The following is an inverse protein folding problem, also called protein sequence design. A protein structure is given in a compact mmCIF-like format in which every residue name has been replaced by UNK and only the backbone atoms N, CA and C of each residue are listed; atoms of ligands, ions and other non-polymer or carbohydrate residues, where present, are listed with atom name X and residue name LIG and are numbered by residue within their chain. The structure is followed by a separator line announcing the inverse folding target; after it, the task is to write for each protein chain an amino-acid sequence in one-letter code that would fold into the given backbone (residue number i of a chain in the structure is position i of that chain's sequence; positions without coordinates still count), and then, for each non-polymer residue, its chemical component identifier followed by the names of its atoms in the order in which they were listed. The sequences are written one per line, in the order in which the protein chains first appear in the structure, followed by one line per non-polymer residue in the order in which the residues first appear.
data_IF_854076856338
#
_entry.id   IF_854076856338
#
_cell.length_a   1.000
_cell.length_b   1.000
_cell.length_c   1.000
_cell.angle_alpha   90.00
_cell.angle_beta   90.00
_cell.angle_gamma   90.00
#
_symmetry.space_group_name_H-M   'P 1'
#
loop_
_entity.id
_entity.type
_entity.pdbx_description
1 polymer ?
#
# COMPACT_ATOMS: atom_id res chain seq x y z
N UNK A 1 -5.98 -50.42 -37.52
CA UNK A 1 -5.91 -49.11 -36.34
C UNK A 1 -6.44 -48.33 -36.73
N UNK A 2 -7.92 -47.66 -35.88
CA UNK A 2 -8.37 -46.55 -36.33
C UNK A 2 -8.10 -45.42 -35.57
N UNK A 3 -8.44 -44.47 -36.22
CA UNK A 3 -8.25 -42.75 -35.74
C UNK A 3 -9.66 -42.61 -35.17
N UNK A 4 -9.02 -42.54 -33.66
CA UNK A 4 -10.75 -41.85 -33.02
C UNK A 4 -10.73 -40.02 -32.92
N UNK A 5 -11.76 -39.46 -33.56
CA UNK A 5 -11.99 -37.84 -33.27
C UNK A 5 -12.26 -37.94 -31.68
N UNK A 6 -11.16 -37.01 -31.26
CA UNK A 6 -11.32 -36.22 -30.00
C UNK A 6 -12.77 -35.26 -30.22
N UNK A 7 -13.97 -35.59 -29.46
CA UNK A 7 -15.02 -34.83 -29.93
C UNK A 7 -14.83 -33.72 -28.35
N UNK A 8 -14.69 -32.93 -28.58
CA UNK A 8 -14.74 -31.79 -27.70
C UNK A 8 -16.08 -31.40 -27.25
N UNK A 9 -15.99 -31.96 -26.02
CA UNK A 9 -17.51 -31.62 -25.61
C UNK A 9 -17.93 -30.29 -25.39
N UNK A 10 -18.67 -28.96 -25.86
CA UNK A 10 -19.26 -27.92 -25.66
C UNK A 10 -19.48 -27.50 -24.28
N UNK A 11 -19.24 -26.24 -24.32
CA UNK A 11 -19.48 -25.31 -23.53
C UNK A 11 -20.75 -25.56 -22.48
N UNK A 12 -20.76 -25.20 -21.27
CA UNK A 12 -22.18 -25.69 -20.80
C UNK A 12 -23.16 -24.43 -21.46
N UNK A 13 -24.38 -25.26 -21.46
CA UNK A 13 -25.65 -24.22 -22.05
C UNK A 13 -25.71 -22.95 -21.40
N UNK A 14 -26.15 -22.42 -21.38
CA UNK A 14 -26.46 -20.11 -20.81
C UNK A 14 -28.06 -20.88 -20.36
N UNK A 15 -27.85 -20.50 -18.96
CA UNK A 15 -29.65 -20.99 -18.16
C UNK A 15 -29.46 -19.47 -17.62
N UNK A 16 -30.64 -18.88 -18.68
CA UNK A 16 -31.34 -17.87 -18.30
C UNK A 16 -31.84 -17.81 -17.34
N UNK A 17 -32.74 -18.66 -16.70
CA UNK A 17 -33.72 -18.91 -15.49
C UNK A 17 -32.42 -18.36 -14.25
N UNK A 18 -31.40 -19.15 -14.37
CA UNK A 18 -30.13 -19.22 -13.38
C UNK A 18 -29.84 -17.77 -13.11
N UNK A 19 -29.33 -16.63 -14.41
CA UNK A 19 -28.93 -16.19 -14.69
C UNK A 19 -30.00 -14.63 -14.38
N UNK A 20 -31.35 -15.09 -14.65
CA UNK A 20 -31.92 -13.78 -13.47
C UNK A 20 -32.54 -13.74 -12.28
N UNK A 21 -32.55 -15.24 -11.65
CA UNK A 21 -31.86 -15.49 -10.04
C UNK A 21 -31.11 -14.75 -9.37
N UNK A 22 -29.82 -14.85 -10.65
CA UNK A 22 -28.80 -14.20 -9.81
C UNK A 22 -28.91 -12.81 -10.18
N UNK A 23 -29.68 -12.18 -11.24
CA UNK A 23 -29.56 -10.47 -10.91
C UNK A 23 -30.40 -10.14 -10.13
N UNK A 24 -31.75 -10.74 -9.89
CA UNK A 24 -33.14 -10.66 -9.10
C UNK A 24 -32.15 -10.72 -7.03
N UNK A 25 -31.27 -11.55 -6.91
CA UNK A 25 -30.25 -11.72 -5.68
C UNK A 25 -29.48 -10.32 -5.50
N UNK A 26 -28.62 -10.07 -6.70
CA UNK A 26 -27.87 -8.85 -6.37
C UNK A 26 -28.52 -7.93 -6.80
N UNK A 27 -29.93 -7.25 -7.20
CA UNK A 27 -30.46 -6.40 -7.61
C UNK A 27 -31.36 -6.25 -6.06
N UNK A 28 -31.99 -7.17 -5.55
CA UNK A 28 -33.36 -7.04 -4.67
C UNK A 28 -33.38 -7.52 -3.50
N UNK A 29 -32.16 -8.54 -3.03
CA UNK A 29 -31.80 -8.71 -1.98
C UNK A 29 -30.11 -8.70 -1.65
N UNK A 30 -29.27 -7.62 -1.79
CA UNK A 30 -27.70 -7.36 -2.25
C UNK A 30 -27.47 -7.44 -0.67
N UNK A 31 -26.51 -7.96 -0.53
CA UNK A 31 -25.92 -8.09 0.46
C UNK A 31 -24.74 -7.17 0.58
N UNK A 32 -24.61 -6.34 -0.27
CA UNK A 32 -23.17 -5.61 -0.70
C UNK A 32 -22.92 -4.53 -0.03
N UNK A 33 -24.11 -3.68 0.33
CA UNK A 33 -24.05 -2.66 1.24
C UNK A 33 -23.84 -3.28 2.90
N UNK A 34 -24.06 -4.16 3.58
CA UNK A 34 -23.94 -4.82 4.37
C UNK A 34 -22.50 -5.26 4.80
N UNK A 35 -22.32 -6.38 3.75
CA UNK A 35 -20.95 -6.59 3.71
C UNK A 35 -19.55 -5.86 3.86
N UNK A 36 -19.86 -4.37 2.82
CA UNK A 36 -19.05 -3.05 2.86
C UNK A 36 -18.60 -2.55 4.03
N UNK A 37 -19.91 -2.17 4.54
CA UNK A 37 -20.06 -1.27 5.96
C UNK A 37 -18.97 -2.32 7.37
N UNK A 38 -19.46 -4.02 7.16
CA UNK A 38 -18.70 -4.41 8.43
C UNK A 38 -16.78 -4.06 7.80
N UNK A 39 -16.36 -4.45 6.87
CA UNK A 39 -15.31 -4.39 6.50
C UNK A 39 -14.46 -3.00 6.72
N UNK A 40 -15.41 -1.94 6.14
CA UNK A 40 -14.95 -0.39 5.94
C UNK A 40 -15.27 -0.02 7.62
N UNK A 41 -16.12 -0.10 8.24
CA UNK A 41 -16.35 0.70 9.45
C UNK A 41 -16.29 -0.32 10.48
N UNK A 42 -16.33 -1.35 10.76
CA UNK A 42 -16.44 -2.43 11.96
C UNK A 42 -15.57 -2.52 12.11
N UNK A 43 -14.42 -3.27 11.17
CA UNK A 43 -13.11 -3.55 10.95
C UNK A 43 -12.13 -2.13 10.63
N UNK A 44 -12.91 -1.46 9.68
CA UNK A 44 -11.56 -0.38 9.36
C UNK A 44 -10.74 -1.08 8.49
N UNK A 45 -9.43 0.04 8.32
CA UNK A 45 -7.84 -0.27 7.77
C UNK A 45 -6.87 -1.78 8.35
N UNK A 46 -7.22 -2.32 7.10
CA UNK A 46 -6.75 -4.18 7.37
C UNK A 46 -5.56 -4.12 5.95
N UNK A 47 -4.33 -3.42 6.63
CA UNK A 47 -3.09 -3.78 5.84
C UNK A 47 -2.59 -5.30 5.76
N UNK A 48 -1.81 -5.67 5.30
CA UNK A 48 -1.23 -6.93 5.14
C UNK A 48 -0.05 -7.36 6.57
N UNK A 49 -1.01 -8.47 6.99
CA UNK A 49 0.03 -8.64 8.19
C UNK A 49 -0.21 -8.47 9.53
N UNK A 50 -1.41 -7.52 9.47
CA UNK A 50 -1.93 -6.79 10.60
C UNK A 50 -3.81 -7.59 11.29
N UNK A 51 -3.57 -7.58 12.59
CA UNK A 51 -4.84 -7.70 13.17
C UNK A 51 -5.88 -7.99 12.25
N UNK A 52 -6.34 -6.73 11.91
CA UNK A 52 -7.52 -6.33 11.36
C UNK A 52 -7.64 -6.89 9.36
N UNK A 53 -6.70 -7.41 8.91
CA UNK A 53 -6.47 -8.33 7.75
C UNK A 53 -6.90 -9.83 8.51
N UNK A 54 -6.41 -10.19 9.36
CA UNK A 54 -6.96 -11.57 10.07
C UNK A 54 -8.27 -11.36 10.17
N UNK A 55 -8.82 -10.38 11.08
CA UNK A 55 -10.40 -10.42 11.16
C UNK A 55 -11.19 -10.51 10.09
N UNK A 56 -10.71 -9.35 8.96
CA UNK A 56 -11.38 -9.63 7.63
C UNK A 56 -11.50 -10.86 7.10
N UNK A 57 -10.53 -11.56 7.14
CA UNK A 57 -10.50 -12.75 6.52
C UNK A 57 -10.88 -13.71 6.78
N UNK A 58 -11.08 -13.91 8.53
CA UNK A 58 -12.28 -14.63 9.55
C UNK A 58 -13.76 -14.70 9.29
N UNK A 59 -13.76 -13.23 9.20
CA UNK A 59 -15.49 -12.80 8.87
C UNK A 59 -15.51 -13.12 7.40
N UNK A 60 -14.97 -12.66 6.02
CA UNK A 60 -15.39 -13.12 5.17
C UNK A 60 -15.46 -15.05 4.80
N UNK A 61 -14.85 -15.71 5.47
CA UNK A 61 -15.04 -16.98 5.87
C UNK A 61 -16.13 -17.47 6.14
N UNK A 62 -16.39 -16.93 7.70
CA UNK A 62 -18.05 -17.30 8.30
C UNK A 62 -18.91 -16.74 7.20
N UNK A 63 -19.02 -15.86 6.50
CA UNK A 63 -19.77 -15.34 6.19
C UNK A 63 -20.32 -16.24 4.59
N UNK A 64 -18.92 -17.28 3.90
CA UNK A 64 -19.33 -18.23 2.91
C UNK A 64 -20.08 -19.27 3.66
N UNK A 65 -19.75 -19.41 4.84
CA UNK A 65 -20.08 -20.66 5.51
C UNK A 65 -21.68 -20.72 5.70
N UNK A 66 -21.72 -19.40 6.42
CA UNK A 66 -23.14 -18.83 6.71
C UNK A 66 -24.13 -19.15 5.32
N UNK A 67 -23.46 -19.44 4.17
CA UNK A 67 -24.20 -19.02 2.72
C UNK A 67 -23.86 -20.42 2.58
N UNK A 68 -23.93 -21.22 2.78
CA UNK A 68 -23.31 -22.92 2.54
C UNK A 68 -22.43 -23.52 1.75
N UNK A 69 -21.33 -22.41 0.94
CA UNK A 69 -20.52 -22.05 0.27
C UNK A 69 -19.29 -23.27 0.89
N UNK A 70 -19.25 -24.79 0.08
CA UNK A 70 -18.52 -25.56 0.55
C UNK A 70 -17.22 -25.12 0.62
N UNK A 71 -16.34 -26.25 1.95
CA UNK A 71 -14.79 -25.82 1.61
C UNK A 71 -14.52 -24.56 2.25
N UNK A 72 -15.14 -23.85 2.44
CA UNK A 72 -15.33 -22.39 2.98
C UNK A 72 -13.94 -22.53 4.60
N UNK A 73 -12.25 -22.26 4.14
CA UNK A 73 -11.73 -22.14 4.93
C UNK A 73 -10.33 -20.81 4.62
N UNK A 74 -9.43 -20.47 5.93
CA UNK A 74 -8.52 -20.02 5.44
C UNK A 74 -7.08 -20.67 5.02
N UNK A 75 -6.36 -19.98 4.44
CA UNK A 75 -5.09 -20.64 3.50
C UNK A 75 -3.74 -19.55 4.60
N UNK A 76 -2.76 -20.32 4.97
CA UNK A 76 -2.04 -19.36 5.90
C UNK A 76 -0.87 -19.16 4.63
N UNK A 77 0.29 -18.42 4.91
CA UNK A 77 0.87 -17.92 4.11
C UNK A 77 1.63 -17.48 4.83
N UNK A 78 3.03 -17.58 4.91
CA UNK A 78 4.36 -17.21 5.82
C UNK A 78 4.32 -15.55 5.05
N UNK A 79 4.13 -14.50 5.93
CA UNK A 79 4.58 -13.39 5.94
C UNK A 79 5.38 -12.52 5.77
N UNK A 80 5.93 -13.02 7.42
CA UNK A 80 6.63 -12.33 7.81
C UNK A 80 6.33 -11.77 9.29
N UNK A 81 7.25 -10.22 9.13
CA UNK A 81 6.52 -9.39 10.98
C UNK A 81 5.42 -8.77 10.95
N UNK A 82 4.68 -8.95 11.11
CA UNK A 82 3.24 -8.35 11.11
C UNK A 82 3.22 -6.86 11.64
N UNK A 83 2.38 -5.97 11.35
CA UNK A 83 2.64 -4.48 12.23
C UNK A 83 1.32 -3.51 12.24
N UNK A 84 1.76 -2.68 13.90
CA UNK A 84 0.15 -2.01 13.60
C UNK A 84 0.65 -0.62 14.43
N UNK A 85 0.31 0.56 14.04
CA UNK A 85 0.78 1.67 14.48
C UNK A 85 -0.09 1.58 16.05
N UNK A 86 0.49 2.10 17.00
CA UNK A 86 0.05 2.53 17.76
C UNK A 86 0.11 3.89 18.86
N UNK A 87 1.36 4.57 18.42
CA UNK A 87 1.05 5.80 18.68
C UNK A 87 2.41 6.02 17.61
N UNK A 88 2.27 7.44 17.15
CA UNK A 88 3.44 8.43 16.38
C UNK A 88 3.36 9.79 16.99
N UNK A 89 4.80 10.48 17.55
CA UNK A 89 4.82 11.73 17.81
C UNK A 89 5.79 12.39 16.74
N UNK A 90 5.34 13.54 16.00
CA UNK A 90 6.64 14.26 16.03
C UNK A 90 6.20 15.65 15.76
N UNK A 91 7.65 16.43 16.57
CA UNK A 91 7.31 17.34 16.96
C UNK A 91 8.45 18.40 16.65
N UNK A 92 8.34 19.20 16.06
CA UNK A 92 9.60 20.40 15.80
C UNK A 92 9.84 21.25 17.51
N UNK A 93 11.10 20.63 17.94
CA UNK A 93 11.08 21.93 19.36
C UNK A 93 11.72 23.22 19.46
N UNK A 94 12.66 23.18 18.35
CA UNK A 94 13.65 24.84 17.78
C UNK A 94 13.36 24.78 16.17
N UNK A 95 13.34 26.26 16.15
CA UNK A 95 13.87 27.35 16.88
C UNK A 95 12.14 27.77 17.75
N UNK A 96 11.58 27.22 17.55
CA UNK A 96 10.22 26.90 17.69
C UNK A 96 9.14 26.09 17.87
N UNK A 97 8.68 25.94 19.00
CA UNK A 97 7.61 24.44 19.39
C UNK A 97 6.48 24.65 17.84
N UNK A 98 6.75 23.41 17.25
CA UNK A 98 5.47 23.16 16.49
C UNK A 98 5.23 21.78 15.94
N UNK A 99 3.79 21.24 16.45
CA UNK A 99 3.52 19.79 16.40
C UNK A 99 3.31 19.30 14.85
N UNK A 100 4.35 18.37 14.04
CA UNK A 100 4.16 17.66 12.72
C UNK A 100 3.19 16.56 12.46
N UNK A 101 2.59 16.94 11.60
CA UNK A 101 2.02 15.37 11.26
C UNK A 101 2.66 14.90 10.00
N UNK A 102 2.91 13.60 10.39
CA UNK A 102 3.09 12.42 9.70
C UNK A 102 2.76 11.19 9.80
N UNK A 103 3.10 10.63 9.29
CA UNK A 103 2.64 9.32 8.88
C UNK A 103 3.94 8.38 8.85
N UNK A 104 3.71 7.06 9.87
CA UNK A 104 4.60 5.90 10.03
C UNK A 104 4.52 5.27 8.72
N UNK A 105 5.98 4.72 7.95
CA UNK A 105 5.61 3.74 7.09
C UNK A 105 5.59 2.50 7.29
N UNK A 106 4.42 1.73 6.88
CA UNK A 106 4.08 0.21 6.91
C UNK A 106 5.16 -0.59 7.52
N UNK A 107 5.10 -1.31 7.99
CA UNK A 107 6.30 -2.04 8.23
C UNK A 107 7.72 -1.93 9.42
N UNK A 108 7.66 -0.03 9.16
CA UNK A 108 8.90 0.73 10.06
C UNK A 108 8.84 0.05 11.57
N UNK A 109 10.33 -0.56 12.09
CA UNK A 109 10.42 -0.96 13.54
C UNK A 109 10.05 0.54 14.23
N UNK A 110 9.75 0.72 15.87
CA UNK A 110 9.70 1.21 16.44
C UNK A 110 11.13 1.68 16.69
N UNK A 111 11.18 2.93 17.37
CA UNK A 111 12.27 3.61 17.89
C UNK A 111 12.76 3.32 19.55
N UNK A 112 14.03 2.91 19.75
CA UNK A 112 14.20 2.73 20.89
C UNK A 112 13.65 4.15 21.92
N UNK A 113 12.76 4.32 22.11
CA UNK A 113 12.28 5.70 22.84
C UNK A 113 11.79 6.68 22.06
N UNK A 114 11.96 8.10 22.52
CA UNK A 114 11.87 9.46 21.98
C UNK A 114 13.41 9.28 21.06
N UNK A 115 13.66 10.03 19.80
CA UNK A 115 14.47 10.60 19.58
C UNK A 115 14.33 11.92 19.33
N UNK A 116 15.39 12.63 19.63
CA UNK A 116 15.79 14.13 19.73
C UNK A 116 16.99 14.28 18.62
N UNK A 117 16.57 14.83 17.56
CA UNK A 117 17.94 15.25 16.90
C UNK A 117 17.57 16.17 15.66
N UNK A 118 18.76 16.87 15.07
CA UNK A 118 18.76 17.59 13.71
C UNK A 118 18.22 17.16 12.62
N UNK A 119 17.43 17.66 11.99
CA UNK A 119 16.41 17.42 10.90
C UNK A 119 17.70 17.57 9.93
N UNK A 120 17.86 16.76 8.66
CA UNK A 120 18.89 16.90 7.94
C UNK A 120 18.71 16.55 6.27
N UNK A 121 18.69 17.55 5.79
CA UNK A 121 17.97 17.29 4.14
C UNK A 121 18.75 16.77 3.59
N UNK A 122 18.75 15.52 2.90
CA UNK A 122 19.93 14.81 1.73
C UNK A 122 18.83 14.63 0.47
N UNK A 123 17.39 15.00 0.51
CA UNK A 123 17.07 15.01 -0.90
C UNK A 123 17.25 15.66 -1.80
N UNK A 124 17.39 15.65 -2.80
CA UNK A 124 17.79 16.31 -4.20
C UNK A 124 19.37 16.54 -4.18
N UNK A 125 20.15 16.31 -3.71
CA UNK A 125 21.22 16.52 -3.67
C UNK A 125 22.28 15.14 -4.41
N UNK A 126 23.75 16.08 -5.01
CA UNK A 126 24.30 15.12 -5.60
C UNK A 126 25.20 14.34 -5.03
N UNK A 127 26.09 13.45 -5.58
CA UNK A 127 26.92 12.77 -4.75
C UNK A 127 28.11 13.45 -4.31
N UNK A 128 28.87 14.06 -4.96
CA UNK A 128 29.71 15.45 -4.67
C UNK A 128 28.94 16.27 -3.24
N UNK A 129 27.78 16.17 -3.32
CA UNK A 129 27.49 17.61 -2.27
C UNK A 129 26.92 16.23 -0.82
N UNK A 130 26.56 15.39 -1.19
CA UNK A 130 26.95 14.51 -0.04
C UNK A 130 27.78 14.09 1.35
N UNK A 131 28.81 14.33 0.29
CA UNK A 131 30.23 13.79 1.15
C UNK A 131 30.35 14.90 2.33
N UNK A 132 30.53 15.94 2.35
CA UNK A 132 30.24 16.89 3.55
C UNK A 132 29.35 16.78 4.51
N UNK A 133 28.66 16.27 3.82
CA UNK A 133 27.21 15.82 5.10
C UNK A 133 27.37 14.19 5.48
N UNK A 134 28.03 13.14 5.21
CA UNK A 134 27.93 12.42 5.96
C UNK A 134 28.54 12.33 7.35
N UNK A 135 29.52 12.78 7.58
CA UNK A 135 29.94 13.02 9.25
C UNK A 135 28.76 13.42 10.20
N UNK A 136 27.76 14.36 9.53
CA UNK A 136 26.49 14.77 10.06
C UNK A 136 25.23 13.78 10.33
N UNK A 137 25.51 12.73 9.72
CA UNK A 137 24.03 12.01 9.14
C UNK A 137 23.72 10.80 10.50
N UNK A 138 24.49 10.66 11.07
CA UNK A 138 25.15 9.94 12.86
C UNK A 138 23.89 10.59 13.81
N UNK A 139 23.43 10.12 13.97
CA UNK A 139 21.97 10.77 14.62
C UNK A 139 20.95 11.18 14.34
N UNK A 140 21.56 11.71 13.29
CA UNK A 140 20.36 12.86 12.73
C UNK A 140 19.07 12.38 12.01
N UNK A 141 18.13 13.23 11.93
CA UNK A 141 16.65 12.56 11.46
C UNK A 141 16.86 13.03 10.26
N UNK A 142 16.87 12.11 9.32
CA UNK A 142 17.52 12.19 7.53
C UNK A 142 15.46 12.35 6.77
N UNK A 143 15.91 13.53 6.06
CA UNK A 143 15.03 13.92 4.78
C UNK A 143 15.30 13.56 3.80
N UNK A 144 15.33 12.09 2.95
CA UNK A 144 16.03 11.28 2.26
C UNK A 144 15.22 11.64 0.74
N UNK A 145 14.07 12.30 0.79
CA UNK A 145 13.29 13.01 -0.30
C UNK A 145 13.40 14.24 -0.69
N UNK A 146 13.63 14.68 -2.13
CA UNK A 146 13.77 16.14 -2.41
C UNK A 146 12.55 16.62 -1.93
N UNK A 147 12.27 17.69 -1.55
CA UNK A 147 10.95 18.98 -1.25
C UNK A 147 10.70 18.81 -2.71
N UNK A 148 9.03 18.52 -2.98
CA UNK A 148 8.13 18.49 -3.67
C UNK A 148 7.57 19.65 -4.29
N UNK A 149 8.32 20.13 -5.18
CA UNK A 149 7.96 21.53 -5.81
C UNK A 149 6.58 21.30 -6.78
N UNK A 150 6.77 20.42 -7.11
CA UNK A 150 5.29 20.18 -8.41
C UNK A 150 3.89 19.19 -7.55
N UNK A 151 3.01 19.60 -7.71
CA UNK A 151 1.91 19.07 -7.54
C UNK A 151 1.07 19.00 -8.67
N UNK A 152 0.75 17.22 -9.11
CA UNK A 152 -0.36 17.15 -9.96
C UNK A 152 -1.33 17.79 -9.58
N UNK A 153 -2.02 18.81 -9.85
CA UNK A 153 -3.27 19.53 -9.85
C UNK A 153 -4.56 18.69 -10.65
N UNK A 154 -4.57 18.17 -11.11
CA UNK A 154 -5.28 17.34 -12.32
C UNK A 154 -5.67 15.68 -12.06
N UNK A 155 -7.23 15.45 -11.81
CA UNK A 155 -7.07 14.32 -12.23
C UNK A 155 -6.51 13.58 -13.01
N UNK A 156 -6.10 12.06 -12.69
CA UNK A 156 -5.79 11.27 -13.84
C UNK A 156 -7.11 10.62 -14.80
N UNK A 157 -7.31 11.12 -15.74
CA UNK A 157 -8.12 10.75 -17.27
C UNK A 157 -8.35 9.02 -16.36
N UNK A 158 -9.74 8.76 -16.51
CA UNK A 158 -10.17 7.31 -16.24
C UNK A 158 -10.35 6.62 -17.34
N UNK A 159 -9.51 5.30 -17.98
CA UNK A 159 -9.16 5.14 -19.18
C UNK A 159 -10.48 4.74 -19.89
N UNK A 160 -11.45 4.06 -19.09
CA UNK A 160 -12.99 3.63 -18.85
C UNK A 160 -14.08 4.83 -19.84
N UNK A 161 -13.80 6.29 -19.47
CA UNK A 161 -14.08 7.05 -19.98
C UNK A 161 -13.78 8.25 -20.60
N UNK A 162 -12.17 8.08 -21.11
CA UNK A 162 -11.81 9.06 -21.22
C UNK A 162 -11.75 8.90 -23.04
N UNK A 163 -11.90 9.60 -24.09
CA UNK A 163 -11.39 9.20 -25.02
C UNK A 163 -9.99 9.01 -25.71
N UNK A 164 -9.37 7.99 -25.83
CA UNK A 164 -8.11 7.71 -26.58
C UNK A 164 -7.19 6.99 -25.34
N UNK A 165 -6.01 6.85 -25.84
CA UNK A 165 -5.09 6.22 -24.84
C UNK A 165 -4.75 7.27 -23.69
N UNK A 166 -5.24 6.91 -22.61
CA UNK A 166 -4.81 7.23 -20.73
C UNK A 166 -3.55 6.40 -20.49
N UNK A 167 -2.54 7.24 -20.25
CA UNK A 167 -1.25 6.67 -19.51
C UNK A 167 -1.39 5.67 -18.32
N UNK A 168 -1.12 4.65 -18.40
CA UNK A 168 -1.61 3.47 -17.30
C UNK A 168 -0.06 4.01 -16.45
N UNK A 169 -0.32 3.49 -15.28
CA UNK A 169 1.22 3.13 -14.49
C UNK A 169 1.40 3.95 -13.58
N UNK A 170 2.81 4.47 -13.25
CA UNK A 170 3.08 5.43 -11.76
C UNK A 170 2.80 7.19 -12.36
N UNK A 171 2.52 7.73 -11.77
CA UNK A 171 3.07 8.91 -12.08
C UNK A 171 4.35 9.46 -12.98
N UNK A 172 4.39 10.10 -13.61
CA UNK A 172 6.33 10.41 -14.07
C UNK A 172 6.47 11.76 -13.13
N UNK A 173 8.03 11.47 -12.59
CA UNK A 173 8.50 12.21 -11.10
C UNK A 173 8.47 13.56 -12.06
N UNK A 174 8.06 14.81 -11.45
CA UNK A 174 8.01 16.27 -11.82
C UNK A 174 9.55 16.86 -11.87
N UNK A 175 10.27 15.93 -11.56
CA UNK A 175 11.92 16.22 -11.80
C UNK A 175 12.93 15.20 -12.13
N UNK A 176 13.61 15.64 -13.02
CA UNK A 176 14.90 15.09 -13.64
C UNK A 176 15.69 14.13 -13.16
N UNK A 177 16.08 12.91 -12.79
CA UNK A 177 16.19 12.27 -11.80
C UNK A 177 18.15 12.02 -12.28
N UNK A 178 18.17 12.44 -13.20
CA UNK A 178 19.20 12.17 -14.04
C UNK A 178 20.85 12.48 -13.37
N UNK A 179 20.83 13.41 -12.18
CA UNK A 179 21.84 14.26 -11.73
C UNK A 179 21.94 13.51 -10.69
N UNK A 180 20.77 12.87 -9.82
CA UNK A 180 20.76 12.81 -8.36
C UNK A 180 21.32 11.46 -7.89
N UNK A 181 21.56 11.14 -7.04
CA UNK A 181 22.14 9.98 -6.13
C UNK A 181 21.60 8.74 -5.97
N UNK A 182 21.80 7.89 -6.99
CA UNK A 182 21.07 6.55 -6.94
C UNK A 182 20.15 5.99 -5.82
N UNK A 183 18.99 5.76 -5.76
CA UNK A 183 18.62 5.67 -4.21
C UNK A 183 19.31 4.34 -3.79
N UNK A 184 19.38 3.33 -3.86
CA UNK A 184 20.26 2.34 -3.35
C UNK A 184 21.50 2.97 -2.66
N UNK A 185 22.93 3.56 -3.60
CA UNK A 185 23.61 4.37 -2.92
C UNK A 185 23.45 5.50 -1.84
N UNK A 186 22.24 5.84 -2.19
CA UNK A 186 21.88 6.40 -0.29
C UNK A 186 21.46 5.90 0.45
N UNK A 187 20.65 5.29 0.20
CA UNK A 187 20.06 3.24 1.18
C UNK A 187 21.72 3.08 2.29
N UNK A 188 22.85 2.11 1.06
CA UNK A 188 23.41 1.94 1.51
C UNK A 188 24.55 3.03 2.57
N UNK A 189 24.65 4.05 2.13
CA UNK A 189 24.95 5.29 2.90
C UNK A 189 24.84 5.19 3.88
N UNK A 190 23.29 5.45 4.23
CA UNK A 190 22.19 5.76 5.46
C UNK A 190 22.78 4.39 6.35
N UNK A 191 22.65 2.89 5.88
CA UNK A 191 22.85 2.06 6.24
C UNK A 191 24.13 2.19 7.15
N UNK A 192 25.48 2.90 6.44
CA UNK A 192 26.68 3.18 7.08
C UNK A 192 26.59 3.93 7.73
N UNK A 193 26.25 5.29 7.89
CA UNK A 193 26.84 6.13 8.66
C UNK A 193 26.00 6.08 9.92
N UNK A 194 24.31 5.21 9.78
CA UNK A 194 23.45 5.01 11.42
C UNK A 194 22.55 6.68 11.62
N UNK A 195 22.21 6.87 10.54
CA UNK A 195 20.86 7.81 11.48
C UNK A 195 20.24 7.37 12.38
N UNK A 196 19.53 8.75 13.17
CA UNK A 196 18.37 8.31 14.09
C UNK A 196 16.92 7.22 13.56
N UNK A 197 16.88 8.10 12.41
CA UNK A 197 15.48 7.94 12.03
C UNK A 197 15.66 8.62 10.20
#
# INVERSE_FOLDING_TARGET
MGLFPIVATAQEPVDSAINARIRDEGLKRSKVYETFTHFTEVIGPRLTGTPAQKAAAEYARDELKEWSVPNARLEPREFGRGWTLEKQTIEMIEPRYMPLLGYAEAWSSSTAGEIVGTPLMLGGKTAVELEPLRSKIKGAIVMSQPIQTVFEDKDRLQPTTAPGDVPIGQPRHPVDQTTRVNGQALTQMLRQEGPAV
#
